data_IF_668651795873
#
_entry.id   IF_668651795873
#
_cell.length_a   1.000
_cell.length_b   1.000
_cell.length_c   1.000
_cell.angle_alpha   90.00
_cell.angle_beta   90.00
_cell.angle_gamma   90.00
#
_symmetry.space_group_name_H-M   'P 1'
#
loop_
_entity.id
_entity.type
_entity.pdbx_description
1 polymer ?
#
# COMPACT_ATOMS: atom_id res chain seq x y z
N UNK A 1 -8.08 -51.90 -2.72
CA UNK A 1 -8.76 -51.41 -3.31
C UNK A 1 -7.98 -49.97 -2.59
N UNK A 2 -6.49 -49.59 -2.87
CA UNK A 2 -5.95 -49.22 -4.12
C UNK A 2 -6.76 -47.56 -4.37
N UNK A 3 -6.27 -46.39 -3.69
CA UNK A 3 -6.06 -45.05 -4.46
C UNK A 3 -4.32 -45.45 -4.09
N UNK A 4 -3.65 -45.42 -4.56
CA UNK A 4 -2.31 -44.77 -4.42
C UNK A 4 -2.16 -43.93 -4.07
N UNK A 5 -1.17 -43.58 -3.01
CA UNK A 5 -0.16 -42.56 -2.55
C UNK A 5 0.94 -42.94 -4.17
N UNK A 6 0.38 -42.47 -5.23
CA UNK A 6 1.64 -41.69 -6.08
C UNK A 6 2.32 -40.46 -5.59
N UNK A 7 3.20 -40.50 -4.46
CA UNK A 7 4.20 -40.02 -3.76
C UNK A 7 4.94 -39.56 -5.24
N UNK A 8 5.30 -39.61 -6.07
CA UNK A 8 5.81 -39.74 -7.23
C UNK A 8 5.91 -38.46 -8.39
N UNK A 9 5.74 -37.40 -7.78
CA UNK A 9 5.82 -36.31 -8.38
C UNK A 9 6.36 -34.72 -7.66
N UNK A 10 6.65 -34.81 -6.23
CA UNK A 10 7.19 -34.24 -5.36
C UNK A 10 8.18 -33.29 -5.81
N UNK A 11 8.54 -33.12 -6.53
CA UNK A 11 9.81 -32.27 -7.28
C UNK A 11 9.68 -31.05 -8.44
N UNK A 12 7.80 -30.54 -8.16
CA UNK A 12 7.67 -29.23 -8.73
C UNK A 12 8.28 -28.16 -8.02
N UNK A 13 9.24 -27.60 -8.54
CA UNK A 13 9.83 -26.68 -8.64
C UNK A 13 8.92 -25.61 -7.41
N UNK A 14 9.20 -25.72 -6.46
CA UNK A 14 8.09 -24.69 -5.72
C UNK A 14 8.53 -23.11 -6.19
N UNK A 15 9.87 -22.83 -6.16
CA UNK A 15 10.22 -21.59 -6.59
C UNK A 15 10.66 -21.26 -7.96
N UNK A 16 9.72 -21.60 -8.85
CA UNK A 16 9.19 -21.83 -10.34
C UNK A 16 8.25 -21.22 -10.85
N UNK A 17 8.07 -20.39 -11.84
CA UNK A 17 7.10 -20.04 -12.52
C UNK A 17 6.54 -20.69 -14.25
N UNK A 18 7.60 -21.44 -14.03
CA UNK A 18 7.74 -22.28 -15.79
C UNK A 18 6.69 -22.86 -16.15
N UNK A 19 5.98 -22.41 -16.51
CA UNK A 19 4.60 -23.28 -17.92
C UNK A 19 3.88 -21.89 -17.15
N UNK A 20 3.50 -20.81 -16.13
CA UNK A 20 2.23 -20.02 -15.38
C UNK A 20 2.57 -18.95 -16.60
N UNK A 21 0.91 -18.88 -16.78
CA UNK A 21 0.67 -17.21 -17.93
C UNK A 21 0.42 -16.63 -17.23
N UNK A 22 0.65 -15.20 -17.34
CA UNK A 22 0.67 -13.75 -15.78
C UNK A 22 -0.12 -13.04 -17.02
N UNK A 23 -1.28 -12.14 -16.14
CA UNK A 23 -1.36 -10.94 -16.79
C UNK A 23 -1.41 -9.78 -15.98
N UNK A 24 -0.33 -8.94 -15.88
CA UNK A 24 0.11 -7.57 -15.34
C UNK A 24 -0.25 -6.28 -15.76
N UNK A 25 -1.11 -5.63 -15.45
CA UNK A 25 -1.70 -4.05 -15.83
C UNK A 25 -0.95 -2.89 -15.39
N UNK A 26 -0.22 -2.31 -16.69
CA UNK A 26 0.62 -0.99 -16.04
C UNK A 26 1.65 -1.48 -16.31
N UNK A 27 1.98 -2.45 -16.54
CA UNK A 27 3.40 -2.73 -16.23
C UNK A 27 4.79 -1.97 -17.20
N UNK A 28 4.34 -1.13 -17.87
CA UNK A 28 5.57 -0.16 -18.51
C UNK A 28 6.65 0.06 -17.59
N UNK A 29 6.07 0.76 -16.27
CA UNK A 29 7.12 1.74 -15.43
C UNK A 29 6.46 1.11 -13.85
N UNK A 30 7.70 1.78 -13.32
CA UNK A 30 8.03 1.50 -11.90
C UNK A 30 7.49 -0.09 -11.15
N UNK A 31 6.71 -0.31 -10.04
CA UNK A 31 6.26 -1.17 -9.68
C UNK A 31 5.82 -2.30 -10.73
N UNK A 32 4.69 -1.80 -11.88
CA UNK A 32 4.38 -2.74 -12.34
C UNK A 32 5.48 -3.38 -13.69
N UNK A 33 6.30 -2.58 -13.92
CA UNK A 33 7.46 -2.98 -14.81
C UNK A 33 8.20 -4.36 -14.23
N UNK A 34 8.80 -3.96 -12.63
CA UNK A 34 9.89 -4.67 -11.82
C UNK A 34 8.89 -6.31 -11.87
N UNK A 35 7.86 -6.34 -11.51
CA UNK A 35 7.07 -7.29 -11.55
C UNK A 35 6.97 -8.05 -13.15
N UNK A 36 6.93 -7.52 -13.94
CA UNK A 36 6.64 -7.65 -15.41
C UNK A 36 7.75 -9.02 -15.30
N UNK A 37 9.22 -8.32 -15.04
CA UNK A 37 10.55 -8.93 -15.01
C UNK A 37 11.19 -9.60 -14.01
N UNK A 38 10.00 -9.22 -12.63
CA UNK A 38 10.74 -10.78 -12.05
C UNK A 38 9.75 -12.00 -12.37
N UNK A 39 8.34 -12.03 -12.67
CA UNK A 39 7.44 -12.96 -13.26
C UNK A 39 8.20 -13.59 -14.17
N UNK A 40 8.79 -12.91 -15.62
CA UNK A 40 9.38 -13.37 -16.16
C UNK A 40 10.64 -13.89 -15.84
N UNK A 41 11.17 -13.28 -15.53
CA UNK A 41 13.04 -14.15 -14.57
C UNK A 41 12.48 -15.45 -14.08
N UNK A 42 11.34 -15.61 -13.23
CA UNK A 42 11.16 -16.85 -13.17
C UNK A 42 10.61 -17.72 -13.39
N UNK A 43 10.09 -17.73 -14.87
CA UNK A 43 10.20 -18.46 -16.36
C UNK A 43 8.40 -18.59 -16.58
N UNK A 44 7.52 -17.59 -15.92
CA UNK A 44 6.54 -17.20 -16.16
C UNK A 44 6.67 -16.39 -18.03
N UNK A 45 5.19 -16.87 -18.74
CA UNK A 45 5.12 -15.55 -19.76
C UNK A 45 4.25 -15.01 -19.64
N UNK A 46 4.49 -13.85 -19.39
CA UNK A 46 3.46 -12.51 -19.50
C UNK A 46 3.08 -11.59 -20.58
N UNK A 47 1.90 -11.44 -20.34
CA UNK A 47 1.23 -10.62 -20.86
C UNK A 47 1.71 -9.49 -20.26
N UNK A 48 1.23 -7.94 -20.72
CA UNK A 48 1.19 -6.60 -19.90
C UNK A 48 0.22 -6.04 -20.69
N UNK A 49 -0.21 -5.01 -20.71
CA UNK A 49 -0.76 -3.94 -21.12
C UNK A 49 -0.76 -2.33 -20.61
N UNK A 50 -0.50 -1.61 -21.33
CA UNK A 50 -0.49 0.18 -20.69
C UNK A 50 -1.52 1.04 -21.59
N UNK A 51 -1.12 2.27 -21.31
CA UNK A 51 -2.30 3.21 -22.00
C UNK A 51 -1.78 3.93 -23.47
N UNK A 52 -0.21 3.79 -23.30
CA UNK A 52 1.00 4.58 -24.18
C UNK A 52 1.95 3.40 -24.52
N UNK A 53 1.56 3.33 -26.48
CA UNK A 53 1.82 2.45 -27.47
C UNK A 53 3.29 1.99 -27.61
N UNK A 54 4.13 3.70 -27.29
CA UNK A 54 5.27 4.18 -27.55
C UNK A 54 6.10 3.28 -26.56
N UNK A 55 5.99 4.44 -25.42
CA UNK A 55 6.28 2.91 -24.10
C UNK A 55 6.37 1.93 -23.70
N UNK A 56 4.73 1.03 -24.16
CA UNK A 56 4.91 -0.76 -24.22
C UNK A 56 5.95 -0.83 -25.34
N UNK A 57 6.23 -0.47 -26.58
CA UNK A 57 6.73 -1.27 -27.47
C UNK A 57 8.43 -1.02 -27.05
N UNK A 58 8.58 -0.26 -26.61
CA UNK A 58 10.49 0.57 -25.69
C UNK A 58 10.53 -0.98 -24.81
N UNK A 59 9.90 -0.86 -23.75
CA UNK A 59 9.38 -2.46 -22.93
C UNK A 59 9.56 -3.47 -23.66
N UNK A 60 8.97 -3.56 -24.84
CA UNK A 60 8.72 -4.81 -25.10
C UNK A 60 10.31 -5.40 -25.87
N UNK A 61 10.87 -4.47 -26.08
CA UNK A 61 12.26 -4.29 -27.23
C UNK A 61 13.20 -5.19 -26.24
N UNK A 62 13.63 -3.96 -24.89
CA UNK A 62 13.99 -4.23 -24.17
C UNK A 62 13.89 -5.57 -23.53
N UNK A 63 12.86 -6.10 -22.79
CA UNK A 63 12.42 -7.88 -22.15
C UNK A 63 13.00 -8.49 -23.64
N UNK A 64 12.39 -7.93 -24.53
CA UNK A 64 13.17 -9.38 -25.78
C UNK A 64 14.62 -9.31 -25.80
N UNK A 65 15.21 -7.74 -25.60
CA UNK A 65 16.86 -8.28 -24.93
C UNK A 65 17.51 -9.46 -24.26
N UNK A 66 16.94 -8.68 -23.03
CA UNK A 66 16.96 -9.71 -21.72
C UNK A 66 16.42 -11.35 -22.04
N UNK A 67 15.91 -11.79 -23.43
CA UNK A 67 15.52 -13.35 -23.35
C UNK A 67 14.26 -13.41 -22.35
N UNK A 68 13.24 -12.37 -22.26
CA UNK A 68 12.15 -12.54 -21.17
C UNK A 68 11.14 -12.72 -22.42
N UNK A 69 10.05 -13.79 -22.16
CA UNK A 69 9.05 -14.32 -22.68
C UNK A 69 7.48 -13.07 -22.28
N UNK A 70 7.81 -12.03 -22.83
CA UNK A 70 6.75 -11.08 -22.72
C UNK A 70 5.80 -10.60 -24.05
N UNK A 71 4.79 -10.29 -23.99
CA UNK A 71 3.91 -9.63 -24.83
C UNK A 71 3.19 -8.60 -24.29
N UNK A 72 2.61 -8.03 -25.16
CA UNK A 72 1.47 -6.44 -24.35
C UNK A 72 0.37 -6.08 -25.61
N UNK A 73 -0.48 -4.98 -24.97
CA UNK A 73 -1.05 -4.89 -25.68
C UNK A 73 -1.34 -3.32 -25.32
N UNK A 74 -2.28 -2.43 -25.92
CA UNK A 74 -2.10 -1.28 -25.16
C UNK A 74 -3.75 -0.95 -24.81
N UNK A 75 -4.21 -0.80 -23.53
CA UNK A 75 -4.99 -0.90 -22.98
C UNK A 75 -4.84 0.66 -21.36
N UNK A 76 -5.95 1.26 -21.75
CA UNK A 76 -6.86 1.87 -21.02
C UNK A 76 -8.04 0.89 -19.98
N UNK A 77 -7.49 0.68 -18.82
CA UNK A 77 -7.92 -0.29 -18.05
C UNK A 77 -8.98 0.64 -17.18
N UNK A 78 -9.04 2.20 -16.91
CA UNK A 78 -10.26 3.03 -16.82
C UNK A 78 -11.95 2.51 -17.61
N UNK A 79 -11.05 2.23 -19.02
CA UNK A 79 -12.40 1.82 -20.15
C UNK A 79 -13.08 0.73 -20.34
N UNK A 80 -14.18 0.31 -19.59
CA UNK A 80 -14.96 -1.19 -19.86
C UNK A 80 -14.60 -2.11 -21.27
N UNK A 81 -14.66 -1.22 -22.28
CA UNK A 81 -14.80 -2.34 -23.32
C UNK A 81 -13.01 -2.44 -23.20
N UNK A 82 -12.61 -1.96 -23.22
CA UNK A 82 -10.77 -2.16 -23.38
C UNK A 82 -10.49 -3.42 -22.05
N UNK A 83 -10.89 -3.44 -21.21
CA UNK A 83 -10.63 -4.38 -20.53
C UNK A 83 -11.62 -5.42 -20.70
N UNK A 84 -12.62 -5.46 -21.42
CA UNK A 84 -13.13 -7.27 -22.35
C UNK A 84 -12.12 -7.34 -23.26
N UNK A 85 -11.78 -6.55 -24.22
CA UNK A 85 -10.57 -6.78 -25.37
C UNK A 85 -9.10 -6.88 -25.01
N UNK A 86 -8.46 -6.96 -23.77
CA UNK A 86 -7.55 -7.23 -23.30
C UNK A 86 -7.50 -8.46 -22.75
N UNK A 87 -8.65 -8.96 -22.04
CA UNK A 87 -8.69 -10.48 -22.00
C UNK A 87 -9.09 -11.19 -22.55
N UNK A 88 -10.00 -10.98 -24.03
CA UNK A 88 -10.39 -11.87 -25.38
C UNK A 88 -8.75 -11.63 -25.63
N UNK A 89 -7.50 -10.90 -26.18
CA UNK A 89 -6.54 -11.16 -26.34
C UNK A 89 -5.83 -12.28 -25.48
N UNK A 90 -5.42 -11.92 -24.25
CA UNK A 90 -5.16 -12.97 -23.38
C UNK A 90 -5.55 -14.42 -23.56
N UNK A 91 -6.80 -14.20 -23.23
CA UNK A 91 -7.30 -15.81 -23.50
C UNK A 91 -7.15 -16.52 -24.87
N UNK A 92 -6.85 -15.41 -26.13
CA UNK A 92 -6.77 -16.27 -27.41
C UNK A 92 -4.99 -17.03 -27.41
N UNK A 93 -4.18 -16.08 -26.26
CA UNK A 93 -2.70 -16.23 -26.67
C UNK A 93 -2.16 -17.31 -25.39
N UNK A 94 -3.03 -17.50 -24.25
CA UNK A 94 -2.81 -18.35 -23.16
C UNK A 94 -3.73 -19.64 -23.57
N UNK A 95 -4.36 -19.81 -24.61
CA UNK A 95 -5.28 -21.04 -24.93
C UNK A 95 -6.65 -21.18 -23.62
N UNK A 96 -6.69 -20.28 -23.28
CA UNK A 96 -7.96 -19.60 -22.19
C UNK A 96 -7.42 -20.08 -20.84
N UNK A 97 -6.26 -20.08 -20.62
CA UNK A 97 -5.30 -20.81 -18.97
C UNK A 97 -4.57 -19.43 -18.65
N UNK A 98 -5.16 -18.54 -17.50
CA UNK A 98 -4.21 -17.77 -16.81
C UNK A 98 -3.97 -17.95 -15.62
N UNK A 99 -2.95 -18.17 -15.42
CA UNK A 99 -2.02 -18.49 -13.72
C UNK A 99 -1.97 -17.39 -12.70
N UNK A 100 -1.66 -16.19 -13.36
CA UNK A 100 -1.39 -14.97 -12.45
C UNK A 100 -2.18 -13.22 -13.09
N UNK A 101 -2.95 -13.26 -12.24
CA UNK A 101 -3.38 -11.89 -12.56
C UNK A 101 -3.20 -11.06 -11.62
N UNK A 102 -1.99 -9.86 -11.93
CA UNK A 102 -1.11 -8.89 -11.08
C UNK A 102 -2.41 -7.19 -11.95
N UNK A 103 -3.40 -6.88 -10.72
CA UNK A 103 -4.12 -5.51 -11.22
C UNK A 103 -2.97 -4.64 -10.17
N UNK A 104 -2.28 -4.10 -10.83
CA UNK A 104 -1.15 -3.12 -10.36
C UNK A 104 -1.22 -1.71 -10.94
N UNK A 105 -2.14 -1.49 -11.92
CA UNK A 105 -2.47 -0.03 -13.01
C UNK A 105 -3.71 1.07 -11.94
N UNK A 106 -2.68 2.32 -11.78
CA UNK A 106 -3.64 3.19 -10.76
C UNK A 106 -3.35 4.15 -10.60
N UNK A 107 -3.73 5.30 -10.23
CA UNK A 107 -3.48 6.97 -9.99
C UNK A 107 -3.67 7.57 -9.03
N UNK A 108 -2.70 8.46 -8.72
CA UNK A 108 -2.89 9.16 -7.79
C UNK A 108 -2.79 11.01 -7.83
N UNK A 109 -3.99 11.28 -6.98
CA UNK A 109 -3.90 13.19 -6.69
C UNK A 109 -4.00 13.21 -5.80
N UNK A 110 -3.17 14.09 -5.41
CA UNK A 110 -2.51 14.47 -4.12
C UNK A 110 -3.22 15.80 -3.77
N UNK A 111 -4.39 16.21 -3.23
CA UNK A 111 -4.76 17.54 -2.65
C UNK A 111 -5.82 17.26 -1.40
N UNK A 112 -6.29 18.09 -0.99
CA UNK A 112 -7.10 18.99 0.31
C UNK A 112 -8.34 17.79 0.02
N UNK A 113 -9.38 17.32 0.70
CA UNK A 113 -10.56 16.42 0.28
C UNK A 113 -11.48 17.41 -0.36
N UNK A 114 -11.90 18.42 0.13
CA UNK A 114 -12.55 19.45 -0.07
C UNK A 114 -12.22 20.22 -1.89
N UNK A 115 -11.24 20.40 -1.93
CA UNK A 115 -10.79 20.85 -3.35
C UNK A 115 -11.41 19.57 -4.60
N UNK A 116 -11.17 17.89 -4.39
CA UNK A 116 -11.56 17.57 -5.39
C UNK A 116 -12.79 17.47 -6.20
N UNK A 117 -12.70 17.19 -7.34
CA UNK A 117 -13.68 17.51 -8.08
C UNK A 117 -14.37 16.20 -8.62
N UNK A 118 -16.03 15.73 -8.78
CA UNK A 118 -16.46 14.78 -9.46
C UNK A 118 -15.04 14.07 -10.09
N UNK A 119 -15.08 14.61 -11.10
CA UNK A 119 -14.49 13.93 -12.19
C UNK A 119 -13.31 13.15 -11.87
N UNK A 120 -12.65 13.94 -10.96
CA UNK A 120 -11.44 12.91 -10.74
C UNK A 120 -11.69 12.33 -9.27
N UNK A 121 -12.49 12.31 -8.66
CA UNK A 121 -12.82 11.09 -7.65
C UNK A 121 -13.11 10.62 -8.56
N UNK A 122 -14.19 9.96 -9.63
CA UNK A 122 -14.15 8.87 -10.46
C UNK A 122 -13.27 8.28 -10.93
N UNK A 123 -12.45 9.36 -11.67
CA UNK A 123 -11.30 8.86 -12.31
C UNK A 123 -10.40 8.17 -11.74
N UNK A 124 -10.01 8.23 -10.29
CA UNK A 124 -9.50 7.44 -9.03
C UNK A 124 -10.39 6.45 -8.98
N UNK A 125 -11.06 6.17 -9.09
CA UNK A 125 -12.62 5.28 -8.18
C UNK A 125 -12.68 4.24 -9.46
N UNK A 126 -12.76 4.59 -10.67
CA UNK A 126 -12.46 3.47 -12.09
C UNK A 126 -11.42 2.73 -12.62
N UNK A 127 -9.82 3.86 -12.19
CA UNK A 127 -9.11 3.14 -12.60
C UNK A 127 -8.48 2.61 -11.47
N UNK A 128 -8.54 2.65 -10.08
CA UNK A 128 -8.05 2.17 -8.83
C UNK A 128 -8.41 1.02 -8.71
N UNK A 129 -9.43 0.86 -8.48
CA UNK A 129 -10.89 -0.09 -7.74
C UNK A 129 -11.55 -0.73 -8.54
N UNK A 130 -12.61 -0.05 -9.78
CA UNK A 130 -13.39 -0.56 -10.72
C UNK A 130 -12.41 -1.69 -11.55
N UNK A 131 -11.53 -0.84 -12.07
CA UNK A 131 -11.32 -1.76 -13.32
C UNK A 131 -9.72 -2.32 -12.57
N UNK A 132 -9.49 -2.76 -11.68
CA UNK A 132 -9.44 -4.47 -10.74
C UNK A 132 -10.25 -5.35 -10.59
N UNK A 133 -11.74 -5.01 -10.17
CA UNK A 133 -12.18 -6.03 -9.68
C UNK A 133 -12.75 -6.21 -11.13
N UNK A 134 -13.81 -5.56 -12.15
CA UNK A 134 -14.07 -5.60 -13.28
C UNK A 134 -12.70 -6.90 -14.08
N UNK A 135 -11.82 -6.62 -14.17
CA UNK A 135 -10.95 -7.60 -14.57
C UNK A 135 -10.55 -8.85 -13.88
N UNK A 136 -10.62 -8.93 -12.28
CA UNK A 136 -11.04 -10.08 -11.72
C UNK A 136 -12.46 -11.05 -12.15
N UNK A 137 -13.24 -9.90 -12.47
CA UNK A 137 -14.45 -11.29 -12.65
C UNK A 137 -14.78 -11.64 -14.18
N UNK A 138 -13.80 -10.87 -14.84
CA UNK A 138 -13.81 -11.30 -16.83
C UNK A 138 -12.11 -12.72 -16.78
N UNK A 139 -11.27 -12.13 -15.65
CA UNK A 139 -10.74 -13.60 -15.59
C UNK A 139 -10.78 -14.74 -14.43
N UNK A 140 -11.61 -14.92 -14.46
CA UNK A 140 -12.09 -15.67 -13.20
C UNK A 140 -11.82 -17.15 -14.21
N UNK A 141 -12.85 -16.91 -15.25
CA UNK A 141 -13.10 -18.17 -16.39
C UNK A 141 -11.83 -18.99 -16.51
N UNK A 142 -11.02 -17.77 -16.84
CA UNK A 142 -9.74 -18.15 -17.25
C UNK A 142 -8.70 -18.41 -16.02
N UNK A 143 -8.68 -18.15 -14.79
CA UNK A 143 -8.10 -18.29 -13.16
C UNK A 143 -8.08 -20.06 -13.42
N UNK A 144 -9.84 -20.30 -13.17
CA UNK A 144 -10.46 -21.53 -13.08
C UNK A 144 -9.80 -22.60 -13.85
N UNK A 145 -9.77 -22.34 -15.30
CA UNK A 145 -9.66 -23.03 -16.25
C UNK A 145 -7.94 -23.56 -16.02
N UNK A 146 -7.05 -22.53 -15.36
CA UNK A 146 -5.86 -22.85 -14.97
C UNK A 146 -5.54 -24.27 -14.14
N UNK A 147 -6.48 -23.83 -13.14
CA UNK A 147 -6.27 -25.11 -12.22
C UNK A 147 -5.69 -24.54 -11.14
N UNK A 148 -4.84 -23.77 -10.70
CA UNK A 148 -3.56 -23.05 -10.05
C UNK A 148 -3.48 -20.72 -10.24
N UNK A 149 -5.16 -20.15 -9.71
CA UNK A 149 -5.39 -19.50 -10.24
C UNK A 149 -4.32 -18.29 -8.69
N UNK A 150 -4.09 -17.30 -8.90
CA UNK A 150 -3.65 -16.74 -8.30
C UNK A 150 -3.66 -15.19 -8.79
N UNK A 151 -4.43 -14.55 -7.98
CA UNK A 151 -4.66 -12.75 -8.14
C UNK A 151 -3.68 -12.11 -7.16
N UNK A 152 -3.19 -10.88 -7.53
CA UNK A 152 -2.53 -9.96 -6.28
C UNK A 152 -2.52 -8.65 -7.16
N UNK A 153 -3.44 -8.20 -6.12
CA UNK A 153 -3.41 -6.02 -6.02
C UNK A 153 -2.33 -5.56 -5.45
N UNK A 154 -2.14 -4.79 -5.92
CA UNK A 154 -1.25 -3.58 -5.41
C UNK A 154 -1.92 -2.84 -4.79
N UNK A 155 -1.99 -2.53 -3.72
CA UNK A 155 -2.66 -1.90 -2.94
C UNK A 155 -1.90 -0.66 -2.44
N UNK A 156 -1.86 -0.03 -1.17
CA UNK A 156 -0.94 1.11 -0.71
C UNK A 156 -0.83 0.74 1.17
N UNK A 157 0.07 1.39 1.58
CA UNK A 157 -0.15 1.03 3.06
C UNK A 157 -1.37 2.65 3.41
N UNK A 158 -1.79 3.35 2.29
CA UNK A 158 -2.87 4.73 2.19
C UNK A 158 -4.22 3.72 2.63
N UNK A 159 -4.12 2.26 2.65
CA UNK A 159 -5.81 1.62 2.58
C UNK A 159 -5.88 0.80 3.62
N UNK A 160 -4.88 1.12 4.58
CA UNK A 160 -4.47 0.51 5.57
C UNK A 160 -3.87 1.63 7.18
N UNK A 161 -3.60 2.78 6.43
CA UNK A 161 -3.70 4.04 7.51
C UNK A 161 -3.62 5.01 7.08
N UNK A 162 -4.03 5.97 7.67
CA UNK A 162 -4.03 7.84 6.74
C UNK A 162 -2.99 8.53 6.88
N UNK A 163 -2.49 9.05 5.46
CA UNK A 163 -1.11 9.46 4.96
C UNK A 163 -1.10 10.73 4.56
N UNK A 164 -2.39 11.44 3.96
CA UNK A 164 -2.70 12.67 4.31
C UNK A 164 -2.41 12.09 1.65
N UNK A 165 -2.51 11.26 1.65
CA UNK A 165 -2.04 11.17 0.39
C UNK A 165 -3.31 11.64 -0.53
N UNK A 166 -4.41 11.63 0.44
CA UNK A 166 -5.50 12.04 -0.91
C UNK A 166 -6.56 10.86 -0.50
N UNK A 167 -8.10 11.54 0.24
CA UNK A 167 -9.09 10.68 0.42
C UNK A 167 -9.63 9.46 -0.50
N UNK A 168 -10.02 10.11 -1.66
CA UNK A 168 -10.26 8.86 -2.35
C UNK A 168 -9.38 8.00 -2.99
N UNK A 169 -7.84 8.27 -3.38
CA UNK A 169 -6.77 7.78 -3.56
C UNK A 169 -6.89 6.33 -2.12
N UNK A 170 -6.72 6.29 -1.04
CA UNK A 170 -6.79 5.62 0.64
C UNK A 170 -8.32 5.36 0.34
N UNK A 171 -8.83 5.60 0.17
CA UNK A 171 -10.27 5.02 0.04
C UNK A 171 -10.05 3.84 -1.50
N UNK A 172 -10.06 4.15 -2.12
CA UNK A 172 -9.76 3.17 -3.42
C UNK A 172 -8.95 1.95 -3.14
N UNK A 173 -7.61 2.12 -2.20
CA UNK A 173 -6.77 1.36 -1.70
C UNK A 173 -7.64 0.26 -0.67
N UNK A 174 -8.28 0.81 0.22
CA UNK A 174 -9.13 0.29 1.18
C UNK A 174 -9.91 -0.64 0.33
N UNK A 175 -10.60 -0.12 -0.34
CA UNK A 175 -11.57 -1.26 -1.14
C UNK A 175 -10.89 -2.20 -1.41
N UNK A 176 -9.22 -1.92 -1.98
CA UNK A 176 -8.82 -3.27 -2.72
C UNK A 176 -8.66 -4.42 -1.53
N UNK A 177 -7.99 -3.89 -0.52
CA UNK A 177 -8.24 -4.58 0.75
C UNK A 177 -8.77 -5.08 1.03
N UNK A 178 -10.30 -4.95 1.12
CA UNK A 178 -11.73 -5.65 1.40
C UNK A 178 -11.60 -6.56 0.35
N UNK A 179 -12.12 -5.93 -1.09
CA UNK A 179 -12.12 -6.79 -2.52
C UNK A 179 -11.34 -8.03 -2.25
N UNK A 180 -9.74 -7.73 -1.24
CA UNK A 180 -8.62 -9.34 -1.80
C UNK A 180 -9.75 -10.32 -0.86
N UNK A 181 -10.05 -10.06 0.66
CA UNK A 181 -10.32 -11.13 1.95
C UNK A 181 -11.81 -11.60 1.09
N UNK A 182 -13.02 -11.26 0.26
CA UNK A 182 -13.78 -11.41 -0.65
C UNK A 182 -13.88 -12.43 -1.36
N UNK A 183 -12.81 -12.23 -2.13
CA UNK A 183 -12.61 -13.25 -3.23
C UNK A 183 -11.76 -14.35 -3.17
N UNK A 184 -10.78 -13.95 -2.06
CA UNK A 184 -10.61 -15.16 -1.71
C UNK A 184 -11.04 -16.28 -0.85
N UNK A 185 -12.13 -16.00 -0.39
CA UNK A 185 -13.34 -16.86 0.65
C UNK A 185 -14.10 -17.45 -1.11
N UNK A 186 -14.60 -16.29 -1.44
CA UNK A 186 -15.70 -16.90 -2.82
C UNK A 186 -14.90 -17.86 -4.03
N UNK A 187 -13.94 -17.30 -3.91
CA UNK A 187 -12.85 -18.38 -5.21
C UNK A 187 -12.14 -19.11 -4.78
N UNK A 188 -11.93 -19.98 -3.45
CA UNK A 188 -10.90 -20.90 -2.55
C UNK A 188 -11.77 -22.07 -3.80
N UNK A 189 -12.88 -22.53 -3.74
CA UNK A 189 -13.23 -23.25 -4.40
C UNK A 189 -13.01 -24.04 -5.44
N UNK A 190 -12.64 -22.93 -6.19
CA UNK A 190 -12.19 -23.04 -7.60
C UNK A 190 -10.41 -23.04 -7.70
N UNK A 191 -9.72 -23.05 -6.58
CA UNK A 191 -8.33 -23.00 -6.37
C UNK A 191 -7.80 -22.08 -6.87
N UNK A 192 -8.25 -21.10 -6.71
CA UNK A 192 -7.79 -19.74 -7.36
C UNK A 192 -7.75 -18.85 -5.01
N UNK A 193 -6.35 -18.22 -5.77
CA UNK A 193 -5.78 -17.55 -4.24
C UNK A 193 -6.12 -16.14 -4.78
N UNK A 194 -6.17 -15.10 -3.73
CA UNK A 194 -6.39 -13.74 -3.94
C UNK A 194 -5.39 -13.03 -2.48
N UNK A 195 -4.78 -12.13 -3.17
CA UNK A 195 -3.76 -11.46 -2.18
C UNK A 195 -3.72 -10.16 -2.25
N UNK A 196 -3.17 -9.16 -1.47
CA UNK A 196 -2.88 -7.74 -2.14
C UNK A 196 -1.28 -7.41 -1.27
N UNK A 197 -0.46 -7.01 -2.11
CA UNK A 197 0.56 -6.32 -1.48
C UNK A 197 0.40 -4.18 -1.36
N UNK A 198 0.87 -3.96 -0.02
CA UNK A 198 0.36 -2.48 0.17
C UNK A 198 1.58 -2.02 0.57
N UNK A 199 1.85 -1.44 -0.91
CA UNK A 199 3.52 -0.69 -0.44
C UNK A 199 3.40 1.04 -0.03
N UNK A 200 4.91 1.03 0.37
CA UNK A 200 4.89 2.42 1.39
C UNK A 200 5.58 3.42 0.30
N UNK A 201 6.07 4.65 0.30
CA UNK A 201 6.90 5.17 -0.55
C UNK A 201 7.65 4.38 -1.56
N UNK A 202 7.87 4.28 -2.69
CA UNK A 202 8.79 3.39 -3.32
C UNK A 202 8.99 4.16 -4.52
N UNK A 203 10.50 4.09 -4.90
CA UNK A 203 10.84 5.29 -6.03
C UNK A 203 10.22 4.38 -7.56
N UNK A 204 9.28 5.24 -7.88
CA UNK A 204 9.12 5.10 -9.19
C UNK A 204 8.10 6.41 -9.58
N UNK A 205 8.26 6.43 -10.71
CA UNK A 205 7.85 7.46 -11.52
C UNK A 205 6.37 8.61 -11.07
N UNK A 206 5.87 7.58 -10.99
CA UNK A 206 4.72 8.15 -10.02
C UNK A 206 5.11 9.43 -8.83
N UNK A 207 5.97 9.07 -8.42
CA UNK A 207 6.42 9.62 -6.58
C UNK A 207 7.50 10.52 -6.99
N UNK A 208 8.43 10.36 -7.76
CA UNK A 208 9.65 10.96 -7.82
C UNK A 208 9.45 12.40 -8.00
N UNK A 209 8.42 13.19 -8.87
CA UNK A 209 8.50 14.37 -7.98
C UNK A 209 8.08 15.13 -6.66
N UNK A 210 7.81 13.89 -5.85
CA UNK A 210 7.41 14.00 -4.60
C UNK A 210 8.80 13.72 -3.77
N UNK A 211 9.73 12.53 -4.07
CA UNK A 211 11.06 12.27 -3.22
C UNK A 211 11.90 13.37 -4.19
N UNK A 212 11.94 13.95 -4.93
CA UNK A 212 12.53 15.43 -4.98
C UNK A 212 12.63 16.33 -4.11
N UNK A 213 11.51 16.47 -3.22
CA UNK A 213 11.19 17.58 -2.23
C UNK A 213 12.01 16.84 -1.07
N UNK A 214 13.12 18.15 -0.85
CA UNK A 214 13.86 17.16 0.01
C UNK A 214 13.17 17.10 1.68
N UNK A 215 12.61 17.72 2.22
CA UNK A 215 11.56 18.46 3.33
C UNK A 215 10.70 16.75 3.30
N UNK A 216 9.85 16.66 2.21
CA UNK A 216 8.43 15.60 2.25
C UNK A 216 9.70 14.09 2.73
N UNK A 217 10.64 14.02 1.80
CA UNK A 217 11.62 13.02 1.66
C UNK A 217 12.08 12.82 3.13
N UNK A 218 12.40 13.80 3.78
CA UNK A 218 12.79 13.37 4.69
C UNK A 218 11.75 13.38 5.99
N UNK A 219 10.54 13.63 5.87
CA UNK A 219 9.29 13.38 6.89
C UNK A 219 9.36 11.56 6.38
N UNK A 220 9.25 11.20 5.28
CA UNK A 220 9.11 9.94 5.05
C UNK A 220 10.28 9.09 5.42
N UNK A 221 11.53 9.79 5.63
CA UNK A 221 12.83 8.98 6.41
C UNK A 221 12.40 8.75 7.71
N UNK A 222 12.05 9.79 8.69
CA UNK A 222 11.54 9.93 9.99
C UNK A 222 11.17 8.93 10.30
N UNK A 223 9.60 8.69 9.64
CA UNK A 223 8.44 7.47 9.68
C UNK A 223 8.93 6.24 9.41
N UNK A 224 9.91 5.90 8.67
CA UNK A 224 10.34 4.81 7.99
C UNK A 224 11.11 4.06 8.63
N UNK A 225 11.27 2.84 9.36
CA UNK A 225 12.40 2.53 10.28
C UNK A 225 13.62 2.10 9.40
N UNK A 226 13.58 1.84 8.62
CA UNK A 226 14.76 1.22 7.14
C UNK A 226 15.21 2.81 7.16
N UNK A 227 14.90 3.88 7.36
CA UNK A 227 15.39 5.18 7.01
C UNK A 227 15.74 5.25 5.63
N UNK A 228 14.71 4.83 4.72
CA UNK A 228 14.74 5.18 3.03
C UNK A 228 13.80 4.88 2.42
N UNK A 229 12.87 5.42 1.46
CA UNK A 229 11.87 4.77 0.71
C UNK A 229 12.08 3.32 0.09
N UNK A 230 11.38 2.62 -0.64
CA UNK A 230 11.48 1.12 -1.25
C UNK A 230 11.89 1.82 -2.76
N UNK A 231 12.64 0.18 -3.33
CA UNK A 231 12.75 0.27 -4.33
C UNK A 231 11.74 -0.58 -5.51
N UNK A 232 11.31 0.00 -6.66
CA UNK A 232 10.71 -1.55 -7.17
C UNK A 232 10.53 -2.90 -7.05
N UNK A 233 11.80 -3.25 -7.21
CA UNK A 233 12.28 -5.00 -7.28
C UNK A 233 11.72 -5.21 -5.94
N UNK A 234 12.17 -4.67 -4.55
CA UNK A 234 11.35 -5.14 -3.15
C UNK A 234 9.98 -5.09 -3.18
N UNK A 235 8.98 -4.62 -3.69
CA UNK A 235 7.73 -4.82 -3.91
C UNK A 235 7.49 -6.01 -5.06
N UNK A 236 8.19 -5.89 -6.10
CA UNK A 236 8.14 -6.87 -7.01
C UNK A 236 8.60 -8.29 -6.68
N UNK A 237 9.28 -8.76 -5.47
CA UNK A 237 9.98 -9.99 -5.27
C UNK A 237 8.71 -10.62 -4.33
N UNK A 238 7.51 -9.58 -3.52
CA UNK A 238 6.71 -10.05 -2.36
C UNK A 238 5.58 -10.34 -3.34
N UNK A 239 5.23 -9.62 -4.78
CA UNK A 239 4.31 -10.28 -5.83
C UNK A 239 4.86 -11.25 -6.52
N UNK A 240 5.83 -11.73 -6.48
CA UNK A 240 6.23 -13.15 -7.79
C UNK A 240 6.01 -14.02 -6.41
N UNK A 241 6.60 -13.68 -5.11
CA UNK A 241 6.56 -14.82 -4.04
C UNK A 241 5.16 -15.27 -4.08
N UNK A 242 3.92 -14.18 -3.61
CA UNK A 242 2.57 -14.42 -3.63
C UNK A 242 1.94 -15.62 -4.90
N UNK A 243 2.53 -15.37 -6.24
CA UNK A 243 2.51 -16.20 -7.35
C UNK A 243 2.97 -17.74 -7.14
N UNK A 244 4.23 -17.80 -6.49
CA UNK A 244 4.92 -19.21 -6.29
C UNK A 244 4.20 -20.00 -6.19
N UNK A 245 4.19 -21.32 -6.37
CA UNK A 245 3.61 -22.49 -5.94
C UNK A 245 3.64 -22.86 -4.27
N UNK A 246 4.77 -22.44 -3.76
CA UNK A 246 5.58 -22.02 -2.18
C UNK A 246 5.03 -21.44 -1.75
N UNK A 247 3.83 -20.58 -2.09
CA UNK A 247 2.76 -19.44 -1.11
C UNK A 247 1.57 -20.07 -1.25
N UNK A 248 1.36 -21.40 -1.75
CA UNK A 248 -0.20 -22.17 -2.38
C UNK A 248 -1.10 -22.21 -0.80
N UNK A 249 -0.96 -22.23 0.15
CA UNK A 249 -1.52 -21.92 1.30
C UNK A 249 -1.69 -20.59 1.70
N UNK A 250 -1.51 -19.51 1.05
CA UNK A 250 -1.61 -17.94 1.32
C UNK A 250 -2.42 -17.18 0.84
N UNK A 251 -3.51 -16.69 0.80
CA UNK A 251 -4.97 -15.85 0.73
C UNK A 251 -5.35 -15.36 1.67
N UNK A 252 -6.26 -14.14 1.19
CA UNK A 252 -6.81 -13.51 1.85
C UNK A 252 -5.96 -12.23 2.76
N UNK A 253 -4.43 -12.77 2.53
CA UNK A 253 -3.80 -11.57 2.96
C UNK A 253 -3.67 -10.31 2.40
N UNK A 254 -3.09 -9.15 3.03
CA UNK A 254 -2.71 -7.81 2.92
C UNK A 254 -1.41 -7.34 3.33
N UNK A 255 -0.47 -7.39 2.33
CA UNK A 255 1.25 -7.56 3.37
C UNK A 255 1.40 -6.10 2.86
N UNK A 256 1.86 -5.40 3.84
CA UNK A 256 2.40 -3.96 3.92
C UNK A 256 4.29 -4.25 3.13
N UNK A 257 4.73 -3.50 2.42
CA UNK A 257 6.15 -3.69 1.68
C UNK A 257 6.61 -2.35 2.59
N UNK A 258 7.03 -1.91 3.41
CA UNK A 258 7.09 -0.23 3.72
C UNK A 258 8.17 -0.24 4.82
N UNK A 259 9.01 -0.88 5.06
CA UNK A 259 10.31 -0.62 5.64
C UNK A 259 10.05 -0.81 7.47
N UNK A 260 9.13 -1.28 7.82
CA UNK A 260 8.42 -1.08 9.20
C UNK A 260 7.57 0.24 9.38
N UNK A 261 7.27 0.49 8.30
CA UNK A 261 6.50 2.14 8.50
C UNK A 261 4.88 1.84 9.69
N UNK A 262 4.59 0.83 9.07
CA UNK A 262 3.06 1.06 9.67
C UNK A 262 2.56 0.36 10.72
N UNK A 263 3.70 -0.62 11.26
CA UNK A 263 3.72 -0.97 12.28
C UNK A 263 4.73 -0.09 13.50
N UNK A 264 5.67 0.83 13.30
CA UNK A 264 6.13 1.96 14.09
C UNK A 264 5.31 2.88 15.03
N UNK A 265 4.82 2.17 15.65
CA UNK A 265 4.47 3.39 17.17
C UNK A 265 5.46 4.05 17.61
N UNK A 266 5.34 5.08 16.77
CA UNK A 266 6.10 6.56 17.55
C UNK A 266 6.90 6.27 18.65
N UNK A 267 8.15 6.43 17.90
CA UNK A 267 9.10 6.71 18.72
C UNK A 267 9.44 7.67 19.70
N UNK A 268 9.18 7.13 21.05
CA UNK A 268 9.15 8.13 22.42
C UNK A 268 10.13 8.92 22.70
N UNK A 269 11.65 8.33 21.56
CA UNK A 269 12.69 9.78 21.99
C UNK A 269 12.51 11.00 21.75
N UNK A 270 11.45 11.47 20.67
CA UNK A 270 11.08 12.60 20.51
C UNK A 270 10.33 13.04 22.04
N UNK A 271 9.22 12.68 22.07
CA UNK A 271 8.09 13.34 22.97
C UNK A 271 9.19 13.39 24.41
N UNK A 272 10.23 12.56 24.51
CA UNK A 272 10.66 12.51 25.73
C UNK A 272 12.16 13.90 25.74
N UNK A 273 12.44 13.91 24.81
CA UNK A 273 13.38 15.68 24.93
C UNK A 273 12.38 16.67 24.40
N UNK A 274 10.89 16.83 24.18
CA UNK A 274 10.09 17.79 24.36
C UNK A 274 9.39 18.06 25.87
N UNK A 275 9.59 16.68 26.82
CA UNK A 275 9.59 16.74 28.42
C UNK A 275 10.81 17.32 29.10
N UNK A 276 12.05 16.67 28.46
CA UNK A 276 13.18 17.33 28.97
C UNK A 276 13.45 19.09 28.77
N UNK A 277 13.27 19.59 27.73
CA UNK A 277 13.19 21.22 27.37
C UNK A 277 11.84 21.74 28.32
N UNK A 278 11.03 21.16 28.40
CA UNK A 278 9.93 21.85 29.84
C UNK A 278 10.16 21.63 30.94
N UNK A 279 10.85 20.62 31.42
CA UNK A 279 11.35 20.32 32.90
C UNK A 279 12.39 20.86 32.96
N UNK A 280 13.47 21.70 32.38
CA UNK A 280 14.54 22.06 32.37
C UNK A 280 14.31 23.45 32.31
N UNK A 281 13.02 24.31 31.65
CA UNK A 281 12.34 25.73 31.88
C UNK A 281 11.54 25.78 33.06
N UNK A 282 11.21 24.74 33.90
CA UNK A 282 10.49 24.85 35.23
C UNK A 282 11.15 24.48 36.10
N UNK A 283 12.67 23.91 36.03
CA UNK A 283 13.75 23.54 37.52
C UNK A 283 14.35 24.66 37.63
N UNK A 284 14.38 25.82 37.39
CA UNK A 284 15.11 27.37 37.29
C UNK A 284 14.23 27.89 38.20
N UNK A 285 13.85 27.23 39.49
CA UNK A 285 13.65 27.90 40.42
C UNK A 285 13.50 29.69 40.50
N UNK A 286 12.15 30.28 39.92
CA UNK A 286 12.58 31.76 39.33
C UNK A 286 10.75 32.05 39.95
N UNK A 287 10.46 32.67 41.08
CA UNK A 287 8.94 33.30 41.96
C UNK A 287 8.03 33.91 40.50
N UNK A 288 6.81 33.00 40.71
CA UNK A 288 5.96 32.44 39.41
C UNK A 288 5.61 33.62 39.30
N UNK A 289 5.30 34.71 40.52
CA UNK A 289 4.84 36.33 40.31
C UNK A 289 5.63 37.00 39.30
N UNK A 290 6.58 37.04 39.53
CA UNK A 290 7.18 38.22 38.79
C UNK A 290 7.51 38.50 37.03
N UNK A 291 7.05 37.00 36.38
CA UNK A 291 7.52 37.03 35.12
C UNK A 291 5.81 37.50 34.13
N UNK A 292 5.03 37.91 34.82
CA UNK A 292 3.65 37.99 34.32
C UNK A 292 3.63 39.23 33.63
N UNK A 293 4.75 40.30 34.52
CA UNK A 293 4.55 41.54 33.57
C UNK A 293 5.41 42.22 32.71
N UNK A 294 6.40 41.11 32.35
CA UNK A 294 7.50 40.84 30.90
C UNK A 294 6.62 40.50 29.88
N UNK A 295 5.56 39.47 29.75
CA UNK A 295 5.00 38.36 28.55
C UNK A 295 3.84 38.98 27.48
N UNK A 296 3.38 40.48 27.56
CA UNK A 296 2.53 40.91 27.34
C UNK A 296 3.01 41.30 25.20
N UNK A 297 3.95 41.15 25.22
CA UNK A 297 4.87 41.51 24.15
C UNK A 297 4.99 40.36 22.80
N UNK A 298 5.10 39.32 22.99
CA UNK A 298 5.45 38.39 21.86
C UNK A 298 4.76 36.91 22.23
N UNK A 299 3.33 37.05 21.66
CA UNK A 299 2.50 36.31 21.69
C UNK A 299 1.26 36.43 21.14
N UNK A 300 1.63 36.44 19.54
CA UNK A 300 0.51 36.56 18.68
C UNK A 300 0.32 34.62 17.85
N UNK A 301 -0.79 34.15 18.82
CA UNK A 301 -0.71 32.53 17.90
C UNK A 301 -1.92 32.09 18.98
N UNK A 302 -2.74 32.15 18.67
CA UNK A 302 -3.86 31.36 19.98
C UNK A 302 -4.13 29.97 19.33
N UNK A 303 -3.49 28.58 19.95
CA UNK A 303 -3.84 27.26 19.14
C UNK A 303 -2.92 26.30 20.14
N UNK A 304 -1.63 26.52 20.71
CA UNK A 304 -0.68 25.52 20.74
C UNK A 304 -1.03 25.25 22.12
N UNK A 305 -1.44 26.28 23.17
CA UNK A 305 -1.48 26.21 24.82
C UNK A 305 -2.71 25.13 25.35
N UNK A 306 -3.77 25.01 24.40
CA UNK A 306 -5.04 23.83 24.69
C UNK A 306 -4.52 22.25 25.14
N UNK A 307 -3.58 22.20 24.04
CA UNK A 307 -2.97 20.78 23.55
C UNK A 307 -1.98 20.39 24.75
N UNK A 308 -0.99 21.24 25.31
CA UNK A 308 -0.15 20.65 26.28
C UNK A 308 -0.65 20.23 27.74
N UNK A 309 -1.66 21.34 27.90
CA UNK A 309 -2.64 21.59 29.04
C UNK A 309 -3.15 19.63 29.38
N UNK A 310 -3.75 19.45 28.18
CA UNK A 310 -5.08 18.28 28.40
C UNK A 310 -4.27 16.86 28.42
N UNK A 311 -2.74 16.95 27.32
CA UNK A 311 -1.79 16.13 27.87
C UNK A 311 -1.07 15.68 29.05
N UNK A 312 -0.68 16.56 29.67
CA UNK A 312 -0.50 16.73 31.05
C UNK A 312 -1.23 16.37 32.04
N UNK A 313 -3.02 16.82 31.67
CA UNK A 313 -3.45 16.34 32.89
C UNK A 313 -3.79 14.80 32.50
N UNK A 314 -3.98 14.34 31.46
CA UNK A 314 -4.01 13.13 31.30
C UNK A 314 -2.84 12.18 31.66
N UNK A 315 -1.50 13.03 31.28
CA UNK A 315 -0.27 11.89 31.97
C UNK A 315 -0.52 12.14 33.50
N UNK A 316 -0.75 12.54 34.36
CA UNK A 316 -1.34 12.84 35.96
C UNK A 316 -2.20 11.84 36.33
N UNK A 317 -3.48 11.60 35.40
CA UNK A 317 -4.48 10.41 35.71
C UNK A 317 -4.08 9.42 35.81
N UNK A 318 -2.47 8.83 34.55
CA UNK A 318 -2.55 7.45 34.29
C UNK A 318 -1.13 6.90 35.04
N UNK A 319 -0.66 7.63 36.07
CA UNK A 319 0.44 7.36 37.17
C UNK A 319 -0.43 7.58 38.22
N UNK A 320 -1.24 6.42 38.54
CA UNK A 320 -1.78 6.34 40.01
C UNK A 320 -1.14 6.85 41.20
N UNK A 321 -2.08 7.96 42.07
CA UNK A 321 -2.82 8.27 42.99
C UNK A 321 -1.31 8.31 44.22
N UNK A 322 -1.37 9.86 44.63
CA UNK A 322 -1.75 10.26 45.72
C UNK A 322 -1.43 11.82 45.79
N UNK A 323 -2.81 12.52 45.56
CA UNK A 323 -3.08 13.70 45.93
C UNK A 323 -4.68 13.78 46.97
N UNK A 324 -4.13 14.02 48.15
CA UNK A 324 -5.18 14.06 48.83
C UNK A 324 -5.63 15.44 48.90
N UNK A 325 -7.01 15.42 48.50
CA UNK A 325 -7.55 16.67 47.86
C UNK A 325 -8.65 16.58 49.37
N UNK A 326 -7.96 17.58 50.26
CA UNK A 326 -9.25 18.14 51.39
C UNK A 326 -9.55 19.23 51.05
N UNK A 327 -10.91 19.13 50.84
CA UNK A 327 -12.03 20.35 50.95
C UNK A 327 -12.60 20.31 52.01
N UNK A 328 -12.12 21.36 52.72
CA UNK A 328 -12.40 22.02 53.85
C UNK A 328 -13.17 23.57 53.21
N UNK A 329 -14.46 23.15 53.50
CA UNK A 329 -15.18 24.47 53.29
C UNK A 329 -15.28 25.22 54.52
N UNK A 330 -15.43 26.31 54.48
CA UNK A 330 -16.43 26.68 55.43
C UNK A 330 -17.20 27.90 54.67
N UNK A 331 -18.53 27.54 55.29
CA UNK A 331 -20.13 28.21 54.75
C UNK A 331 -19.85 29.06 56.88
N UNK A 332 -20.44 29.84 57.07
CA UNK A 332 -21.52 30.69 57.92
C UNK A 332 -20.72 32.25 57.68
N UNK A 333 -21.23 32.95 57.53
CA UNK A 333 -22.22 33.88 57.90
C UNK A 333 -21.76 34.45 59.54
N UNK A 334 -20.98 35.73 60.12
CA UNK A 334 -21.55 36.64 60.10
C UNK A 334 -20.90 38.11 59.71
#
# INVERSE_FOLDING_TARGET
MAAKLESSGRNANRWSLSGMNALVTGGTRGIGHAVVEELAGLGAVVHTCSRTETELNKCLLEWEAKGLRVSGSVCDVSFRHQREKVIEVVSALFNGKINILVNNAGISFRKPTVEYTAEEFSTIMSTNFESAYHLSQLAHPLLKTSGAGSIVFISSVAGVVSLGTGSPYAASKAAINQITKNLACEWAKDNIRTNAVAPWYTRTTLVDHLLADKSFLDEIISRTPLRRPGEAEEVSSLVAFLCLPAASYITGQVICVDGGMSVNVLSIKRVLALNAVFCWHLGRGGNWNEKRSRRRVLLRGERVEVIATQMAAAAVIACGGQAIISWTAPCRVN
#
